data_IF_224593087305
#
_entry.id   IF_224593087305
#
_cell.length_a   1.000
_cell.length_b   1.000
_cell.length_c   1.000
_cell.angle_alpha   90.00
_cell.angle_beta   90.00
_cell.angle_gamma   90.00
#
_symmetry.space_group_name_H-M   'P 1'
#
loop_
_entity.id
_entity.type
_entity.pdbx_description
1 polymer ?
#
# COMPACT_ATOMS: atom_id res chain seq x y z
N UNK A 1 42.72 4.70 -27.55
CA UNK A 1 42.03 5.88 -26.51
C UNK A 1 40.27 6.33 -26.41
N UNK A 2 39.64 5.55 -27.77
CA UNK A 2 38.33 5.47 -27.58
C UNK A 2 37.52 4.52 -26.44
N UNK A 3 37.95 3.63 -26.41
CA UNK A 3 37.54 2.68 -25.66
C UNK A 3 36.90 3.00 -24.21
N UNK A 4 38.09 3.81 -23.47
CA UNK A 4 38.18 3.53 -22.30
C UNK A 4 36.42 4.57 -21.77
N UNK A 5 36.63 5.87 -22.97
CA UNK A 5 35.30 6.23 -22.31
C UNK A 5 33.89 5.85 -22.31
N UNK A 6 34.05 4.66 -23.28
CA UNK A 6 32.89 3.91 -23.54
C UNK A 6 32.30 2.74 -23.02
N UNK A 7 33.59 2.30 -22.08
CA UNK A 7 33.44 1.98 -20.79
C UNK A 7 32.62 2.07 -19.66
N UNK A 8 33.37 3.34 -19.48
CA UNK A 8 32.25 4.40 -18.43
C UNK A 8 31.27 4.88 -19.15
N UNK A 9 31.05 4.84 -20.34
CA UNK A 9 29.40 5.31 -20.13
C UNK A 9 28.88 3.80 -19.89
N UNK A 10 28.91 2.79 -20.48
CA UNK A 10 28.60 2.07 -20.08
C UNK A 10 28.16 1.05 -18.69
N UNK A 11 29.35 1.52 -17.93
CA UNK A 11 29.14 1.35 -16.43
C UNK A 11 27.90 2.31 -16.03
N UNK A 12 28.07 3.59 -16.41
CA UNK A 12 27.14 4.55 -16.09
C UNK A 12 25.40 4.34 -16.74
N UNK A 13 25.63 3.96 -17.60
CA UNK A 13 24.22 3.49 -18.17
C UNK A 13 23.97 2.07 -17.46
N UNK A 14 24.73 1.26 -16.94
CA UNK A 14 24.07 0.12 -16.08
C UNK A 14 23.80 0.42 -14.74
N UNK A 15 24.61 1.05 -14.33
CA UNK A 15 24.15 1.72 -12.49
C UNK A 15 22.94 2.74 -12.88
N UNK A 16 22.77 3.48 -13.72
CA UNK A 16 21.01 4.33 -14.05
C UNK A 16 19.96 3.50 -14.20
N UNK A 17 20.04 2.19 -14.57
CA UNK A 17 19.03 0.96 -15.01
C UNK A 17 18.61 0.12 -13.33
N UNK A 18 19.91 -0.17 -12.75
CA UNK A 18 20.30 -0.72 -11.83
C UNK A 18 19.20 -0.40 -10.90
N UNK A 19 18.84 0.80 -10.55
CA UNK A 19 18.18 1.47 -9.36
C UNK A 19 16.32 1.21 -9.83
N UNK A 20 15.77 1.54 -11.02
CA UNK A 20 14.66 1.41 -11.39
C UNK A 20 14.66 -0.13 -11.37
N UNK A 21 15.19 -0.63 -11.75
CA UNK A 21 14.97 -1.92 -12.04
C UNK A 21 14.95 -3.27 -10.53
N UNK A 22 15.63 -2.04 -9.66
CA UNK A 22 16.14 -3.21 -8.31
C UNK A 22 14.52 -2.64 -7.35
N UNK A 23 13.97 -1.31 -7.77
CA UNK A 23 12.40 -1.46 -7.35
C UNK A 23 11.77 -1.83 -7.64
N UNK A 24 11.49 -2.02 -8.74
CA UNK A 24 10.49 -2.96 -9.76
C UNK A 24 11.18 -4.66 -9.12
N UNK A 25 11.55 -5.18 -9.43
CA UNK A 25 11.91 -6.34 -8.58
C UNK A 25 11.63 -6.49 -7.16
N UNK A 26 11.91 -5.74 -6.20
CA UNK A 26 11.50 -5.21 -4.79
C UNK A 26 9.96 -5.54 -4.53
N UNK A 27 9.27 -4.97 -5.70
CA UNK A 27 8.15 -4.49 -5.57
C UNK A 27 7.17 -5.76 -5.59
N UNK A 28 7.81 -6.62 -6.93
CA UNK A 28 7.37 -7.17 -7.62
C UNK A 28 7.90 -8.76 -6.01
N UNK A 29 8.81 -8.82 -5.72
CA UNK A 29 8.91 -9.65 -5.00
C UNK A 29 8.25 -9.63 -3.72
N UNK A 30 7.61 -8.76 -3.01
CA UNK A 30 6.74 -8.04 -1.99
C UNK A 30 5.23 -9.03 -2.42
N UNK A 31 4.59 -8.13 -3.92
CA UNK A 31 3.47 -8.97 -4.55
C UNK A 31 3.53 -10.64 -4.48
N UNK A 32 4.36 -11.54 -4.82
CA UNK A 32 4.58 -12.68 -5.03
C UNK A 32 4.90 -13.64 -3.83
N UNK A 33 6.18 -13.21 -3.08
CA UNK A 33 6.15 -13.68 -1.76
C UNK A 33 5.66 -13.33 -0.22
N UNK A 34 5.30 -12.04 -0.19
CA UNK A 34 4.58 -11.37 0.29
C UNK A 34 3.60 -12.09 1.22
N UNK A 35 3.13 -11.86 2.86
CA UNK A 35 2.05 -12.09 3.57
C UNK A 35 0.64 -11.21 3.14
N UNK A 36 -0.50 -12.20 2.48
CA UNK A 36 -1.43 -11.32 2.37
C UNK A 36 -2.29 -10.51 4.04
N UNK A 37 -2.48 -9.32 3.49
CA UNK A 37 -2.76 -8.74 4.67
C UNK A 37 -4.31 -8.03 4.35
N UNK A 38 -5.76 -7.99 4.86
CA UNK A 38 -6.70 -7.47 5.03
C UNK A 38 -6.72 -6.01 5.33
N UNK A 39 -6.95 -4.62 4.77
CA UNK A 39 -7.41 -3.55 5.81
C UNK A 39 -8.64 -2.49 5.43
N UNK A 40 -9.48 -2.72 6.28
CA UNK A 40 -10.55 -2.03 5.97
C UNK A 40 -10.09 -0.93 6.02
N UNK A 41 -10.69 0.03 4.40
CA UNK A 41 -10.48 1.40 3.36
C UNK A 41 -11.48 2.12 2.80
N UNK A 42 -11.60 2.87 2.75
CA UNK A 42 -11.97 3.51 2.22
C UNK A 42 -11.40 3.98 0.62
N UNK A 43 -12.61 3.97 -0.54
CA UNK A 43 -12.02 4.36 -1.73
C UNK A 43 -12.68 5.24 -2.71
N UNK A 44 -12.70 6.51 -1.92
CA UNK A 44 -12.74 7.57 -2.93
C UNK A 44 -12.60 7.92 -4.18
N UNK A 45 -13.16 7.93 -5.53
CA UNK A 45 -12.65 8.69 -6.45
C UNK A 45 -12.59 9.71 -7.01
N UNK A 46 -11.05 9.90 -7.03
CA UNK A 46 -10.93 11.53 -7.26
C UNK A 46 -10.29 11.49 -9.08
N UNK A 47 -11.36 12.18 -9.44
CA UNK A 47 -11.26 12.68 -11.24
C UNK A 47 -9.41 13.37 -11.11
N UNK A 48 -8.65 12.38 -11.56
CA UNK A 48 -7.66 13.23 -12.41
C UNK A 48 -6.89 13.09 -13.44
N UNK A 49 -7.23 14.11 -14.41
CA UNK A 49 -6.83 14.33 -15.63
C UNK A 49 -5.17 14.09 -16.23
N UNK A 50 -4.66 14.32 -15.12
CA UNK A 50 -3.06 13.87 -15.46
C UNK A 50 -1.92 12.84 -15.04
N UNK A 51 -3.07 11.92 -14.28
CA UNK A 51 -2.84 11.22 -13.87
C UNK A 51 -3.09 9.71 -13.59
N UNK A 52 -4.01 9.49 -14.78
CA UNK A 52 -4.68 8.32 -15.10
C UNK A 52 -5.85 7.91 -14.72
N UNK A 53 -6.87 6.73 -14.13
CA UNK A 53 -7.39 6.80 -13.20
C UNK A 53 -7.36 5.76 -12.34
N UNK A 54 -7.52 6.48 -11.09
CA UNK A 54 -7.11 5.95 -9.33
C UNK A 54 -8.41 5.81 -8.64
N UNK A 55 -8.25 5.33 -7.68
CA UNK A 55 -8.92 5.34 -6.38
C UNK A 55 -8.20 5.75 -5.27
N UNK A 56 -8.77 6.95 -4.64
CA UNK A 56 -7.45 6.64 -3.60
C UNK A 56 -7.87 6.08 -1.90
N UNK A 57 -6.94 5.41 -1.97
CA UNK A 57 -7.09 4.07 -0.73
C UNK A 57 -6.27 4.43 0.44
N UNK A 58 -7.72 4.86 1.28
CA UNK A 58 -7.20 5.54 2.68
C UNK A 58 -8.15 4.41 3.67
N UNK A 59 -6.80 4.02 3.98
CA UNK A 59 -6.56 3.30 5.35
C UNK A 59 -7.80 3.26 6.39
N UNK A 60 -8.90 3.11 7.04
CA UNK A 60 -10.09 3.29 8.36
C UNK A 60 -9.01 3.56 9.55
N UNK A 61 -7.67 2.55 9.90
CA UNK A 61 -6.55 2.57 10.61
C UNK A 61 -5.76 3.20 10.11
N UNK A 62 -5.83 4.47 11.04
CA UNK A 62 -5.07 5.85 11.01
C UNK A 62 -3.98 6.07 12.40
N UNK A 63 -4.87 5.54 13.21
CA UNK A 63 -3.98 5.72 14.39
C UNK A 63 -3.87 4.43 15.21
N UNK A 64 -2.68 4.69 16.27
CA UNK A 64 -2.10 3.14 16.91
C UNK A 64 -1.65 4.19 17.99
N UNK A 65 -2.28 2.74 19.04
CA UNK A 65 -1.84 2.91 20.99
C UNK A 65 -0.23 3.05 20.84
N UNK A 66 0.15 4.08 21.23
CA UNK A 66 1.98 3.83 21.83
C UNK A 66 2.15 3.25 23.03
N UNK A 67 3.11 2.30 23.19
CA UNK A 67 3.64 1.61 24.19
C UNK A 67 4.14 2.54 24.99
N UNK A 68 3.98 2.51 26.58
CA UNK A 68 4.53 3.18 27.07
C UNK A 68 5.91 3.49 27.61
N UNK A 69 5.83 4.87 27.79
CA UNK A 69 7.55 5.43 27.42
C UNK A 69 8.21 5.72 26.03
N UNK A 70 7.22 5.38 25.07
CA UNK A 70 7.48 5.86 23.50
C UNK A 70 7.33 7.05 23.08
N UNK A 71 8.30 7.83 23.20
CA UNK A 71 8.47 9.43 22.27
C UNK A 71 8.37 9.31 20.94
N UNK A 72 7.07 9.37 20.23
CA UNK A 72 7.79 9.87 18.57
C UNK A 72 7.25 11.02 18.40
N UNK A 73 8.13 11.08 17.53
CA UNK A 73 8.06 12.43 16.48
C UNK A 73 7.68 12.06 15.23
N UNK A 74 6.93 13.35 14.43
CA UNK A 74 6.51 13.45 13.47
C UNK A 74 7.46 13.32 12.41
N UNK A 75 7.51 12.23 11.34
CA UNK A 75 8.26 12.06 10.34
C UNK A 75 9.11 10.84 10.80
N UNK A 76 9.85 10.32 12.08
CA UNK A 76 9.80 9.19 12.30
C UNK A 76 9.35 7.98 11.76
N UNK A 77 10.59 7.18 11.27
CA UNK A 77 10.52 5.79 10.61
C UNK A 77 9.99 5.39 12.41
N UNK A 78 8.94 4.24 11.72
CA UNK A 78 8.15 3.26 12.81
C UNK A 78 7.83 1.91 12.36
N UNK A 79 8.26 0.16 13.15
CA UNK A 79 7.60 -0.32 12.46
C UNK A 79 6.48 -0.77 13.31
N UNK A 80 5.18 -1.05 12.65
CA UNK A 80 4.12 -1.28 13.20
C UNK A 80 3.55 -3.12 12.79
N UNK A 81 3.29 -3.93 13.99
CA UNK A 81 3.18 -5.28 13.88
C UNK A 81 1.82 -5.53 13.80
N UNK A 82 1.17 -6.36 12.61
CA UNK A 82 0.13 -6.19 11.77
C UNK A 82 -0.20 -7.98 12.60
N UNK A 83 -1.76 -7.64 13.19
CA UNK A 83 -2.33 -9.27 13.45
C UNK A 83 -3.50 -9.00 12.80
N UNK A 84 -4.38 -10.48 11.77
CA UNK A 84 -5.33 -10.85 11.26
C UNK A 84 -6.22 -10.75 12.25
N UNK A 85 -7.37 -10.13 12.31
CA UNK A 85 -8.20 -10.00 13.15
C UNK A 85 -9.06 -11.23 12.95
N UNK A 86 -10.28 -11.42 14.13
CA UNK A 86 -11.14 -12.45 13.83
C UNK A 86 -12.42 -12.33 12.24
N UNK A 87 -12.09 -11.12 12.20
CA UNK A 87 -13.03 -10.58 10.93
C UNK A 87 -11.89 -11.17 9.46
N UNK A 88 -10.74 -11.56 9.82
CA UNK A 88 -10.29 -10.99 8.39
C UNK A 88 -9.76 -9.97 8.30
N UNK A 89 -9.63 -9.39 9.16
CA UNK A 89 -9.28 -7.71 8.72
C UNK A 89 -7.74 -7.41 9.53
N UNK A 90 -6.82 -6.89 9.77
CA UNK A 90 -5.75 -6.64 10.39
C UNK A 90 -6.02 -5.35 10.98
N UNK A 91 -5.34 -5.65 12.33
CA UNK A 91 -5.00 -4.64 13.53
C UNK A 91 -4.15 -4.27 13.91
N UNK A 92 -3.21 -3.25 14.01
CA UNK A 92 -1.98 -2.63 14.62
C UNK A 92 -2.01 -3.37 15.92
N UNK A 93 -0.97 -4.28 16.37
CA UNK A 93 -0.95 -4.56 17.60
C UNK A 93 0.20 -4.31 18.57
N UNK A 94 1.13 -3.32 17.95
CA UNK A 94 1.97 -2.60 18.54
C UNK A 94 3.15 -1.87 17.87
N UNK A 95 3.18 -0.72 17.97
CA UNK A 95 4.70 0.06 17.05
C UNK A 95 6.18 -0.01 17.79
N UNK A 96 6.94 -0.12 17.22
CA UNK A 96 8.65 -0.26 17.13
C UNK A 96 9.71 0.52 16.82
N UNK A 97 9.75 0.88 17.33
CA UNK A 97 11.28 1.85 16.61
C UNK A 97 12.27 0.60 15.83
N UNK A 98 12.51 -0.40 16.09
CA UNK A 98 13.01 -1.45 15.48
C UNK A 98 12.14 -2.36 14.87
N UNK A 99 12.91 -2.72 13.79
CA UNK A 99 11.92 -3.96 13.23
C UNK A 99 11.50 -5.41 13.96
N UNK A 100 10.63 -6.02 14.31
CA UNK A 100 10.35 -6.93 15.08
C UNK A 100 11.03 -8.43 14.65
N UNK A 101 11.71 -9.16 15.28
CA UNK A 101 12.41 -10.71 14.84
C UNK A 101 11.39 -11.40 13.78
N UNK A 102 10.25 -11.43 14.22
CA UNK A 102 9.25 -12.15 13.83
C UNK A 102 7.82 -11.64 13.55
N UNK A 103 6.80 -11.85 12.85
CA UNK A 103 5.40 -11.59 12.80
C UNK A 103 5.26 -10.58 11.18
N UNK A 104 4.12 -10.58 10.76
CA UNK A 104 4.07 -9.52 9.74
C UNK A 104 3.97 -8.41 10.18
N UNK A 105 5.25 -7.35 9.48
CA UNK A 105 5.80 -6.10 9.81
C UNK A 105 5.49 -4.84 8.81
N UNK A 106 5.01 -3.73 9.21
CA UNK A 106 4.76 -2.55 8.49
C UNK A 106 5.50 -1.65 8.33
N UNK A 107 6.57 -1.10 7.75
CA UNK A 107 7.26 0.14 8.15
C UNK A 107 6.48 1.79 8.02
N UNK A 108 6.17 2.31 8.42
CA UNK A 108 5.76 3.45 8.29
C UNK A 108 6.06 4.41 8.79
N UNK A 109 5.21 5.67 8.58
CA UNK A 109 6.30 7.21 9.14
C UNK A 109 4.89 7.39 10.63
N UNK A 110 5.82 7.57 11.57
CA UNK A 110 4.75 8.82 12.81
C UNK A 110 4.33 10.11 12.41
N UNK A 111 2.61 10.15 12.10
CA UNK A 111 2.31 11.21 11.77
C UNK A 111 2.47 12.23 13.06
N UNK A 112 1.14 13.02 13.48
CA UNK A 112 0.99 13.36 14.47
C UNK A 112 1.00 12.79 15.52
N UNK A 113 1.27 12.77 17.33
CA UNK A 113 1.05 12.34 18.39
C UNK A 113 0.37 12.87 18.94
N UNK A 114 -1.17 12.41 19.81
CA UNK A 114 -2.02 12.92 20.61
C UNK A 114 -2.23 12.01 21.51
N UNK A 115 -1.74 12.54 22.95
CA UNK A 115 -2.08 11.59 24.62
C UNK A 115 -0.82 10.19 24.23
N UNK A 116 -1.68 9.42 23.78
CA UNK A 116 -1.14 8.00 24.14
C UNK A 116 -1.21 7.14 22.63
N UNK A 117 -1.80 8.03 21.81
CA UNK A 117 -1.63 7.55 20.26
C UNK A 117 -1.19 8.31 19.43
N UNK A 118 -0.44 7.57 18.49
CA UNK A 118 0.19 8.12 17.04
C UNK A 118 -1.16 7.95 16.05
N UNK A 119 -0.96 9.34 14.99
CA UNK A 119 -1.14 8.69 13.62
C UNK A 119 0.01 8.30 12.85
N UNK A 120 -0.68 7.34 11.93
CA UNK A 120 0.80 6.59 10.97
C UNK A 120 -0.20 6.91 9.71
N UNK A 121 1.22 7.10 8.95
CA UNK A 121 1.03 6.99 6.95
C UNK A 121 1.18 5.54 6.50
N UNK A 122 0.46 5.34 6.02
CA UNK A 122 0.71 4.28 5.30
C UNK A 122 1.36 4.42 3.88
N UNK A 123 2.20 3.67 3.36
CA UNK A 123 3.27 3.84 1.99
C UNK A 123 2.42 3.60 1.02
N UNK A 124 0.98 3.92 0.88
CA UNK A 124 0.30 3.57 -0.35
C UNK A 124 -1.29 4.44 0.23
N UNK A 125 -1.26 5.39 -1.11
CA UNK A 125 -2.68 6.01 -1.32
C UNK A 125 -3.66 5.68 -2.61
N UNK A 126 -3.17 4.96 -3.12
CA UNK A 126 -3.75 4.86 -4.60
C UNK A 126 -3.44 3.46 -4.68
N UNK A 127 -4.81 3.33 -5.79
CA UNK A 127 -5.03 1.93 -6.60
C UNK A 127 -5.66 2.22 -8.11
N UNK A 128 -4.69 2.19 -9.18
CA UNK A 128 -4.14 2.12 -10.28
C UNK A 128 -5.54 1.33 -11.04
N UNK A 129 -6.58 1.70 -11.49
CA UNK A 129 -7.59 0.92 -12.75
C UNK A 129 -6.75 1.37 -13.87
N UNK A 130 -7.11 0.25 -14.70
CA UNK A 130 -6.52 0.14 -16.22
C UNK A 130 -7.76 0.84 -16.80
N UNK A 131 -7.35 1.62 -18.09
CA UNK A 131 -7.90 2.83 -18.65
C UNK A 131 -9.26 2.01 -19.67
N UNK A 132 -8.91 0.73 -20.20
CA UNK A 132 -9.86 -0.48 -20.80
C UNK A 132 -11.42 -0.57 -20.27
N UNK A 133 -10.78 -0.55 -18.44
CA UNK A 133 -11.87 -0.72 -17.41
C UNK A 133 -12.53 0.10 -16.81
N UNK A 134 -11.78 1.80 -17.28
CA UNK A 134 -11.84 2.49 -16.06
C UNK A 134 -13.57 3.30 -16.12
N UNK A 135 -14.02 2.89 -17.41
CA UNK A 135 -15.50 3.32 -17.71
C UNK A 135 -16.45 2.08 -16.95
N UNK A 136 -16.00 1.19 -16.75
CA UNK A 136 -17.04 0.71 -15.67
C UNK A 136 -16.66 0.57 -14.30
N UNK A 137 -15.04 0.97 -14.13
CA UNK A 137 -15.26 0.96 -12.55
C UNK A 137 -15.77 2.73 -12.14
N UNK A 138 -16.04 3.76 -12.85
CA UNK A 138 -16.73 4.82 -13.00
C UNK A 138 -18.52 4.58 -12.74
N UNK A 139 -19.00 3.47 -13.31
CA UNK A 139 -20.36 3.15 -13.29
C UNK A 139 -20.52 2.62 -12.31
N UNK A 140 -19.74 1.63 -11.77
CA UNK A 140 -19.89 0.61 -10.68
C UNK A 140 -19.74 2.13 -9.46
N UNK A 141 -18.39 2.54 -9.74
CA UNK A 141 -18.35 3.89 -8.14
C UNK A 141 -20.01 4.12 -7.94
N UNK A 142 -20.56 5.00 -8.84
CA UNK A 142 -21.94 5.76 -9.24
C UNK A 142 -22.68 4.89 -8.24
N UNK A 143 -23.09 3.74 -9.01
CA UNK A 143 -23.83 2.83 -7.89
C UNK A 143 -23.38 2.08 -6.46
N UNK A 144 -22.32 1.90 -6.16
CA UNK A 144 -21.68 1.08 -5.11
C UNK A 144 -21.23 2.23 -4.26
N UNK A 145 -21.15 4.01 -4.14
CA UNK A 145 -20.49 4.64 -3.68
C UNK A 145 -21.29 4.80 -2.17
N UNK A 146 -23.32 4.68 -2.26
CA UNK A 146 -24.18 4.67 -1.49
C UNK A 146 -24.65 3.48 -0.65
N UNK A 147 -23.93 2.66 -0.91
CA UNK A 147 -23.70 0.65 -0.49
C UNK A 147 -22.52 1.36 1.24
N UNK A 148 -22.97 0.93 2.09
CA UNK A 148 -22.21 0.51 3.37
C UNK A 148 -21.23 -0.30 3.43
N UNK A 149 -21.26 -0.82 2.17
CA UNK A 149 -20.30 -1.74 2.30
C UNK A 149 -18.52 -1.36 2.03
N UNK A 150 -18.06 -1.80 3.36
CA UNK A 150 -17.17 -1.51 3.51
C UNK A 150 -15.74 -1.81 2.88
N UNK A 151 -15.18 -1.49 1.68
CA UNK A 151 -14.20 -2.06 0.99
C UNK A 151 -12.83 -1.92 1.94
N UNK A 152 -12.60 -3.00 1.18
CA UNK A 152 -11.12 -4.30 1.70
C UNK A 152 -10.27 -4.22 0.74
N UNK A 153 -8.75 -3.26 1.33
CA UNK A 153 -7.36 -3.17 0.63
C UNK A 153 -6.56 -4.48 0.99
N UNK A 154 -6.49 -5.23 -0.05
CA UNK A 154 -5.50 -6.67 0.40
C UNK A 154 -4.24 -5.74 -0.42
N UNK A 155 -3.37 -6.43 0.90
CA UNK A 155 -2.05 -5.59 0.85
C UNK A 155 -1.14 -6.82 1.15
N UNK A 156 -0.30 -7.22 0.83
CA UNK A 156 1.16 -7.83 0.76
C UNK A 156 2.23 -7.59 1.43
N UNK A 157 2.62 -7.93 2.66
CA UNK A 157 3.84 -7.54 3.16
C UNK A 157 4.77 -8.48 3.23
N UNK A 158 6.14 -8.11 2.89
CA UNK A 158 7.25 -8.33 3.43
C UNK A 158 8.53 -8.23 3.89
N UNK A 159 9.55 -8.37 4.48
CA UNK A 159 10.44 -7.46 5.31
C UNK A 159 9.99 -5.55 5.51
N UNK A 160 8.79 -5.50 6.08
CA UNK A 160 8.49 -3.99 6.16
C UNK A 160 8.07 -3.37 5.02
N UNK A 161 8.40 -4.03 3.98
CA UNK A 161 7.52 -3.35 2.81
C UNK A 161 6.01 -3.85 2.31
N UNK A 162 5.14 -2.83 2.27
CA UNK A 162 3.86 -2.93 2.11
C UNK A 162 3.04 -2.69 0.94
N UNK A 163 2.23 -3.54 -0.19
CA UNK A 163 2.10 -3.05 -1.64
C UNK A 163 0.85 -3.60 -1.54
N UNK A 164 -0.18 -2.72 -2.11
CA UNK A 164 -1.45 -2.70 -2.48
C UNK A 164 -1.51 -3.87 -3.35
N UNK A 165 -2.14 -4.81 -3.43
CA UNK A 165 -2.30 -5.89 -4.81
C UNK A 165 -3.55 -5.34 -5.03
N UNK A 166 -4.50 -5.33 -4.56
CA UNK A 166 -5.94 -5.18 -5.09
C UNK A 166 -6.61 -4.38 -3.52
N UNK A 167 -7.80 -4.59 -4.17
CA UNK A 167 -8.78 -3.85 -3.51
C UNK A 167 -10.10 -5.27 -3.35
N UNK A 168 -11.13 -5.37 -2.49
CA UNK A 168 -12.43 -6.58 -2.49
C UNK A 168 -13.34 -5.33 -1.82
N UNK A 169 -14.64 -6.19 -2.70
CA UNK A 169 -15.62 -5.84 -2.02
C UNK A 169 -16.67 -7.20 -1.43
N UNK A 170 -16.71 -7.29 -0.52
CA UNK A 170 -17.83 -8.53 0.03
C UNK A 170 -16.74 -10.12 -0.47
N UNK A 171 -15.43 -9.74 -0.21
CA UNK A 171 -14.42 -11.20 -0.65
C UNK A 171 -14.02 -11.01 -2.04
N UNK A 172 -14.61 -10.62 -3.02
CA UNK A 172 -14.82 -10.63 -3.77
C UNK A 172 -13.53 -9.63 -5.02
N UNK A 173 -12.62 -9.96 -5.42
CA UNK A 173 -11.49 -9.03 -6.10
C UNK A 173 -11.94 -8.13 -7.07
N UNK A 174 -11.82 -6.35 -6.62
CA UNK A 174 -12.58 -5.32 -7.63
C UNK A 174 -12.22 -5.97 -8.84
N UNK A 175 -10.64 -6.24 -9.24
CA UNK A 175 -10.52 -6.38 -10.77
C UNK A 175 -11.43 -7.72 -11.54
N UNK A 176 -12.33 -8.35 -10.85
CA UNK A 176 -12.51 -9.44 -11.41
C UNK A 176 -13.92 -8.76 -11.44
N UNK A 177 -14.31 -8.15 -10.57
CA UNK A 177 -16.21 -7.87 -10.53
C UNK A 177 -15.83 -7.03 -12.20
N UNK A 178 -15.10 -5.48 -12.42
CA UNK A 178 -15.23 -5.17 -13.31
C UNK A 178 -14.54 -5.97 -15.28
N UNK A 179 -14.00 -6.98 -15.04
CA UNK A 179 -13.93 -8.20 -15.92
C UNK A 179 -15.13 -8.73 -15.96
N UNK A 180 -15.88 -9.28 -15.65
CA UNK A 180 -17.15 -9.67 -15.29
C UNK A 180 -18.01 -8.40 -16.51
N UNK A 181 -18.44 -7.03 -15.42
CA UNK A 181 -18.70 -5.89 -16.18
C UNK A 181 -18.23 -5.59 -17.33
N UNK A 182 -17.17 -6.12 -17.66
CA UNK A 182 -16.86 -4.85 -19.70
C UNK A 182 -17.09 -6.45 -20.04
N UNK A 183 -17.26 -7.25 -19.86
CA UNK A 183 -17.83 -8.55 -21.13
C UNK A 183 -19.18 -8.43 -21.68
#
# INVERSE_FOLDING_TARGET
MKTFPLIIFGIAALAQWAAPLSQIWTHEQVLAQGTLIRLKCQAPDPYDPLRGRYLAVRPVLREATLPAGLKLQKGMQVYALLTPGADGIATISALSLTPPADGAYIRLRAGYVYSDKASIEWPFDRFYVNEKLAPEADKWFAENIRGDKGITAEVRVLNGRAVLADLSLDGKPFREILKERAK
#
